data_IF_321622182729
#
_entry.id   IF_321622182729
#
_cell.length_a   1.000
_cell.length_b   1.000
_cell.length_c   1.000
_cell.angle_alpha   90.00
_cell.angle_beta   90.00
_cell.angle_gamma   90.00
#
_symmetry.space_group_name_H-M   'P 1'
#
loop_
_entity.id
_entity.type
_entity.pdbx_description
1 polymer ?
#
# COMPACT_ATOMS: atom_id res chain seq x y z
N UNK A 1 -5.14 -15.76 17.02
CA UNK A 1 -4.30 -14.64 16.45
C UNK A 1 -4.48 -14.42 14.94
N UNK A 2 -5.14 -13.22 14.58
CA UNK A 2 -4.42 -12.85 13.55
C UNK A 2 -3.10 -13.03 13.00
N UNK A 3 -2.64 -13.59 12.13
CA UNK A 3 -0.96 -13.16 11.38
C UNK A 3 -1.16 -12.24 10.55
N UNK A 4 -1.00 -11.07 11.04
CA UNK A 4 -0.84 -9.61 10.15
C UNK A 4 0.06 -8.82 10.26
N UNK A 5 0.97 -8.44 9.62
CA UNK A 5 2.03 -7.49 9.84
C UNK A 5 2.04 -5.64 9.11
N UNK A 6 2.58 -5.42 10.26
CA UNK A 6 2.21 -3.76 10.14
C UNK A 6 3.69 -2.94 9.58
N UNK A 7 4.03 -2.75 8.40
CA UNK A 7 5.20 -2.14 8.64
C UNK A 7 5.01 -0.40 7.69
N UNK A 8 6.01 0.18 7.75
CA UNK A 8 6.13 1.38 7.34
C UNK A 8 6.45 1.45 6.13
N UNK A 9 5.87 2.95 5.27
CA UNK A 9 5.72 2.92 3.99
C UNK A 9 5.57 4.54 3.90
N UNK A 10 6.96 4.95 2.76
CA UNK A 10 7.21 6.91 3.06
C UNK A 10 6.62 7.18 1.59
N UNK A 11 5.76 8.20 1.58
CA UNK A 11 5.52 8.61 0.30
C UNK A 11 6.03 9.98 0.42
N UNK A 12 6.49 10.79 -0.91
CA UNK A 12 7.47 11.63 -0.91
C UNK A 12 6.68 12.42 -2.21
N UNK A 13 6.25 13.68 -1.95
CA UNK A 13 6.26 14.51 -2.92
C UNK A 13 6.89 15.48 -3.21
N UNK A 14 7.26 15.90 -4.29
CA UNK A 14 8.19 16.35 -5.11
C UNK A 14 7.88 17.53 -5.86
N UNK A 15 8.25 18.75 -5.50
CA UNK A 15 7.50 20.06 -6.53
C UNK A 15 8.19 19.64 -7.62
N UNK A 16 7.08 19.90 -8.87
CA UNK A 16 6.94 19.77 -10.60
C UNK A 16 6.44 20.58 -11.46
N UNK A 17 7.12 21.08 -11.99
CA UNK A 17 6.58 21.77 -13.29
C UNK A 17 5.03 21.41 -13.69
N UNK A 18 4.16 22.51 -14.00
CA UNK A 18 2.95 21.95 -14.60
C UNK A 18 2.57 21.33 -15.29
N UNK A 19 3.52 20.68 -16.19
CA UNK A 19 3.57 20.23 -17.46
C UNK A 19 3.42 18.37 -16.84
N UNK A 20 3.82 18.13 -15.55
CA UNK A 20 3.65 16.71 -14.63
C UNK A 20 2.66 16.91 -14.06
N UNK A 21 1.54 17.10 -13.82
CA UNK A 21 0.42 17.15 -13.37
C UNK A 21 -0.07 16.31 -14.04
N UNK A 22 -1.59 15.94 -13.16
CA UNK A 22 -2.52 15.17 -14.08
C UNK A 22 -3.12 16.32 -15.20
N UNK A 23 -3.88 15.43 -15.92
CA UNK A 23 -3.70 13.95 -16.73
C UNK A 23 -2.76 14.00 -17.44
N UNK A 24 -1.51 15.02 -17.73
CA UNK A 24 -0.59 14.93 -18.82
C UNK A 24 0.73 13.58 -18.06
N UNK A 25 0.73 13.48 -16.87
CA UNK A 25 1.52 12.28 -16.16
C UNK A 25 0.37 11.32 -15.33
N UNK A 26 -0.21 10.62 -16.04
CA UNK A 26 -0.74 9.37 -15.05
C UNK A 26 -0.54 8.67 -13.63
N UNK A 27 -1.36 7.60 -13.09
CA UNK A 27 -0.58 6.99 -11.95
C UNK A 27 0.08 6.04 -13.01
N UNK A 28 1.27 5.59 -12.10
CA UNK A 28 2.52 4.78 -12.64
C UNK A 28 2.71 3.84 -11.90
N UNK A 29 3.49 2.17 -12.19
CA UNK A 29 3.89 1.27 -11.55
C UNK A 29 5.33 0.91 -11.76
N UNK A 30 6.13 0.87 -11.28
CA UNK A 30 7.25 0.25 -12.02
C UNK A 30 7.35 -0.94 -11.39
N UNK A 31 7.43 -1.53 -11.74
CA UNK A 31 7.26 -3.45 -11.15
C UNK A 31 8.23 -3.85 -10.80
N UNK A 32 9.53 -3.39 -12.14
CA UNK A 32 10.57 -3.79 -11.61
C UNK A 32 11.94 -3.29 -10.92
N UNK A 33 11.87 -2.24 -10.69
CA UNK A 33 12.52 -1.16 -9.41
C UNK A 33 11.27 -1.02 -8.29
N UNK A 34 10.45 -1.38 -7.91
CA UNK A 34 9.20 -1.20 -6.93
C UNK A 34 8.93 0.12 -6.67
N UNK A 35 8.61 1.11 -7.97
CA UNK A 35 7.98 2.33 -7.47
C UNK A 35 6.89 2.52 -7.80
N UNK A 36 6.27 3.69 -7.41
CA UNK A 36 5.02 4.06 -7.93
C UNK A 36 4.50 5.47 -7.73
N UNK A 37 3.79 6.13 -8.42
CA UNK A 37 3.82 7.18 -8.51
C UNK A 37 2.51 7.70 -9.35
N UNK A 38 2.42 8.93 -9.04
CA UNK A 38 1.50 10.10 -10.44
C UNK A 38 1.73 11.39 -10.17
N UNK A 39 1.48 11.98 -11.45
CA UNK A 39 1.44 13.44 -11.47
C UNK A 39 0.88 13.88 -10.54
N UNK A 40 1.12 15.60 -10.84
CA UNK A 40 0.38 16.40 -9.29
C UNK A 40 -1.19 16.58 -10.06
N UNK A 41 -1.54 16.47 -8.69
CA UNK A 41 -3.41 16.87 -8.86
C UNK A 41 -3.33 17.55 -7.59
N UNK A 42 -4.26 18.90 -8.40
CA UNK A 42 -5.18 19.66 -7.48
C UNK A 42 -3.97 20.76 -6.86
N UNK A 43 -3.23 20.30 -4.97
CA UNK A 43 -2.63 21.17 -4.82
C UNK A 43 -1.86 20.56 -4.53
N UNK A 44 -1.24 19.11 -4.68
CA UNK A 44 -0.20 17.98 -4.36
C UNK A 44 0.42 18.05 -5.48
N UNK A 45 1.76 18.35 -5.48
CA UNK A 45 2.80 18.04 -6.57
C UNK A 45 3.29 16.67 -6.93
N UNK A 46 4.17 16.40 -7.67
CA UNK A 46 4.83 14.90 -8.35
C UNK A 46 4.52 14.02 -7.05
N UNK A 47 4.40 13.05 -7.02
CA UNK A 47 3.59 11.83 -5.96
C UNK A 47 4.78 10.97 -6.43
N UNK A 48 5.78 10.34 -5.50
CA UNK A 48 6.94 9.03 -5.31
C UNK A 48 6.92 8.47 -4.28
N UNK A 49 6.91 7.02 -4.52
CA UNK A 49 6.79 6.21 -3.43
C UNK A 49 7.80 5.15 -3.79
N UNK A 50 8.58 4.08 -2.52
CA UNK A 50 9.15 2.78 -2.90
C UNK A 50 7.65 2.11 -2.74
N UNK A 51 7.57 1.08 -3.21
CA UNK A 51 6.62 -0.44 -2.96
C UNK A 51 7.29 -1.58 -2.09
N UNK A 52 8.74 -1.12 -2.08
CA UNK A 52 9.60 -1.91 -1.13
C UNK A 52 9.05 -2.17 0.42
N UNK A 53 8.80 -2.88 1.23
CA UNK A 53 8.14 -2.90 2.54
C UNK A 53 9.48 -2.21 2.98
N UNK A 54 8.47 -1.41 4.52
CA UNK A 54 9.40 -0.64 4.89
C UNK A 54 9.87 -1.42 6.22
N UNK A 55 9.97 -0.70 7.50
CA UNK A 55 10.76 -1.26 8.54
C UNK A 55 8.88 -2.28 9.26
N UNK A 56 8.99 -3.05 10.16
CA UNK A 56 8.08 -3.77 10.68
C UNK A 56 7.91 -2.55 11.99
N UNK A 57 6.77 -2.29 12.11
CA UNK A 57 6.09 -1.58 12.86
C UNK A 57 5.47 -1.66 14.01
N UNK A 58 5.39 -1.35 15.21
CA UNK A 58 4.25 -1.23 15.90
C UNK A 58 3.21 -0.35 15.88
N UNK A 59 2.47 -0.43 15.69
CA UNK A 59 1.57 1.68 16.09
C UNK A 59 1.61 1.82 17.50
N UNK A 60 1.49 1.11 18.47
CA UNK A 60 1.04 1.38 19.91
C UNK A 60 1.83 1.69 20.34
N UNK A 61 3.34 1.52 20.28
CA UNK A 61 4.41 1.46 20.92
C UNK A 61 5.63 2.20 20.07
N UNK A 62 5.16 2.30 18.50
CA UNK A 62 6.73 3.02 17.99
C UNK A 62 6.32 4.36 17.66
N UNK A 63 7.07 5.70 17.76
CA UNK A 63 7.22 6.61 16.95
C UNK A 63 7.07 6.87 15.40
N UNK A 64 6.24 8.00 14.38
CA UNK A 64 6.59 7.41 13.16
C UNK A 64 7.24 8.39 13.07
N UNK A 65 8.53 8.24 12.31
CA UNK A 65 9.71 8.42 11.89
C UNK A 65 10.16 8.55 10.63
N UNK A 66 10.63 9.02 10.23
CA UNK A 66 10.24 9.94 8.42
C UNK A 66 12.13 9.09 7.97
N UNK A 67 13.00 8.23 7.32
CA UNK A 67 13.93 7.38 7.14
C UNK A 67 14.27 8.73 5.79
N UNK A 68 15.72 8.62 6.28
CA UNK A 68 16.67 9.53 5.12
C UNK A 68 17.30 8.34 4.19
N UNK A 69 17.15 7.24 4.50
CA UNK A 69 17.71 6.17 3.72
C UNK A 69 16.59 6.32 2.30
N UNK A 70 14.91 6.08 2.83
CA UNK A 70 13.78 6.08 1.94
C UNK A 70 13.80 7.50 0.88
N UNK A 71 14.05 8.39 1.70
CA UNK A 71 14.36 9.90 1.00
C UNK A 71 15.53 9.63 -0.17
N UNK A 72 16.55 9.34 0.37
CA UNK A 72 17.82 9.54 -0.50
C UNK A 72 17.43 8.24 -1.70
N UNK A 73 16.44 7.20 -1.32
CA UNK A 73 16.56 6.29 -2.38
C UNK A 73 15.31 6.62 -3.35
N UNK A 74 14.25 7.21 -3.10
CA UNK A 74 13.34 7.74 -3.84
C UNK A 74 14.15 9.03 -5.11
N UNK A 75 15.16 9.26 -3.93
CA UNK A 75 15.88 10.88 -4.84
C UNK A 75 16.64 10.50 -6.01
N UNK A 76 17.28 9.22 -5.89
CA UNK A 76 18.21 8.52 -6.26
C UNK A 76 17.08 7.95 -7.86
N UNK A 77 16.02 7.20 -7.52
CA UNK A 77 15.15 6.79 -8.65
C UNK A 77 14.78 8.03 -9.15
N UNK A 78 14.24 9.27 -8.99
CA UNK A 78 13.82 9.74 -9.49
C UNK A 78 14.59 10.61 -10.57
N UNK A 79 15.72 11.11 -10.11
CA UNK A 79 16.98 11.37 -10.97
C UNK A 79 17.06 10.18 -12.23
N UNK A 80 17.16 9.34 -11.70
CA UNK A 80 17.48 8.07 -13.02
C UNK A 80 16.16 7.92 -13.62
N UNK A 81 14.76 8.08 -13.52
CA UNK A 81 13.66 7.56 -14.19
C UNK A 81 13.13 9.40 -15.11
N UNK A 82 13.21 9.79 -14.13
CA UNK A 82 12.80 11.27 -14.56
C UNK A 82 13.54 12.51 -14.17
N UNK A 83 14.64 12.32 -14.93
CA UNK A 83 16.31 13.40 -15.68
C UNK A 83 15.61 14.86 -15.28
N UNK A 84 14.74 15.47 -15.63
CA UNK A 84 13.84 16.87 -15.52
C UNK A 84 13.43 16.66 -14.14
N UNK A 85 13.09 16.02 -13.29
CA UNK A 85 12.92 16.15 -11.76
C UNK A 85 14.23 16.06 -10.90
N UNK A 86 15.23 15.76 -11.69
CA UNK A 86 16.36 15.58 -10.85
C UNK A 86 16.69 16.84 -9.49
N UNK A 87 17.05 16.37 -8.34
CA UNK A 87 17.43 17.73 -7.55
C UNK A 87 15.63 18.28 -7.36
N UNK A 88 14.59 17.98 -7.61
CA UNK A 88 13.09 18.49 -6.96
C UNK A 88 13.44 18.61 -5.85
N UNK A 89 12.78 19.72 -5.60
CA UNK A 89 12.53 19.82 -4.03
C UNK A 89 11.43 19.16 -3.33
N UNK A 90 11.90 18.70 -1.90
CA UNK A 90 10.89 18.25 -1.49
C UNK A 90 10.39 18.51 -0.89
N UNK A 91 8.49 18.79 -1.01
CA UNK A 91 7.20 19.20 -0.52
C UNK A 91 6.76 18.50 1.07
N UNK A 92 6.89 17.70 0.44
CA UNK A 92 5.88 16.98 1.64
C UNK A 92 6.27 15.78 1.66
N UNK A 93 6.76 15.01 2.71
CA UNK A 93 6.99 13.39 3.48
C UNK A 93 5.64 13.09 4.12
N UNK A 94 5.22 11.65 4.11
CA UNK A 94 4.10 10.90 4.46
C UNK A 94 4.42 9.72 5.18
N UNK A 95 4.93 8.90 6.20
CA UNK A 95 4.66 7.80 6.75
C UNK A 95 4.12 7.51 6.82
N UNK A 96 3.39 6.59 5.93
CA UNK A 96 2.05 5.10 5.87
C UNK A 96 2.43 4.20 6.19
N UNK A 97 1.11 2.73 6.83
CA UNK A 97 1.25 1.98 7.42
C UNK A 97 0.39 0.80 6.49
N UNK A 98 1.33 -0.22 5.89
CA UNK A 98 0.36 -0.99 5.58
C UNK A 98 0.73 -2.22 6.44
N UNK A 99 -0.97 -2.57 6.63
CA UNK A 99 -1.45 -3.83 7.69
C UNK A 99 -1.31 -5.22 6.49
N UNK A 100 -0.70 -6.03 6.27
CA UNK A 100 -0.37 -7.29 5.39
C UNK A 100 -0.44 -8.25 6.33
N UNK A 101 -0.99 -9.18 5.70
CA UNK A 101 -1.48 -10.63 5.65
C UNK A 101 -0.33 -11.57 4.38
N UNK A 102 0.18 -12.87 5.10
CA UNK A 102 1.17 -13.34 4.39
C UNK A 102 0.67 -14.12 2.88
N UNK A 103 -0.67 -13.88 2.87
CA UNK A 103 -0.83 -14.03 1.45
C UNK A 103 -1.21 -12.62 0.58
N UNK A 104 -0.93 -11.69 0.87
CA UNK A 104 -1.31 -10.42 0.85
C UNK A 104 -3.31 -10.06 0.56
N UNK A 105 -3.66 -11.51 1.02
CA UNK A 105 -5.23 -10.97 0.93
C UNK A 105 -5.94 -9.97 1.87
N UNK A 106 -7.10 -9.59 1.57
CA UNK A 106 -7.49 -8.62 3.09
C UNK A 106 -8.25 -10.41 3.77
N UNK A 107 -8.50 -9.58 5.34
CA UNK A 107 -9.40 -10.43 5.83
C UNK A 107 -10.85 -9.33 5.82
N UNK A 108 -12.09 -10.22 5.33
CA UNK A 108 -13.38 -10.10 5.80
C UNK A 108 -14.10 -11.56 6.38
N UNK A 109 -14.11 -11.48 7.39
CA UNK A 109 -14.42 -12.80 8.09
C UNK A 109 -15.53 -12.35 9.24
N UNK A 110 -16.34 -13.27 9.70
CA UNK A 110 -17.00 -13.15 11.17
C UNK A 110 -16.07 -13.27 12.11
N UNK A 111 -16.19 -12.31 13.27
CA UNK A 111 -15.16 -12.67 14.59
C UNK A 111 -15.33 -14.23 15.26
N UNK A 112 -14.54 -14.93 15.44
CA UNK A 112 -14.87 -15.99 16.17
C UNK A 112 -15.59 -15.82 17.59
N UNK A 113 -16.57 -16.41 17.99
CA UNK A 113 -17.36 -16.37 19.20
C UNK A 113 -18.29 -15.10 19.36
N UNK A 114 -18.44 -14.46 18.51
CA UNK A 114 -19.70 -13.39 18.46
C UNK A 114 -20.32 -12.82 17.49
N UNK A 115 -21.50 -12.82 17.96
CA UNK A 115 -22.60 -12.62 16.66
C UNK A 115 -22.49 -11.78 16.09
N UNK A 116 -22.67 -10.99 15.01
CA UNK A 116 -23.00 -9.80 14.09
C UNK A 116 -21.93 -9.49 14.12
N UNK A 117 -20.64 -9.12 14.06
CA UNK A 117 -19.50 -8.72 13.70
C UNK A 117 -18.70 -9.46 13.23
N UNK A 118 -17.96 -8.23 12.00
CA UNK A 118 -17.40 -8.72 11.12
C UNK A 118 -15.81 -8.02 11.53
N UNK A 119 -14.87 -8.69 10.91
CA UNK A 119 -13.43 -7.93 10.86
C UNK A 119 -13.15 -7.66 9.32
N UNK A 120 -12.85 -6.38 8.87
CA UNK A 120 -12.73 -6.15 7.19
C UNK A 120 -11.16 -5.13 7.49
N UNK A 121 -10.48 -5.72 6.92
CA UNK A 121 -9.21 -4.80 7.43
C UNK A 121 -8.27 -6.04 6.31
N UNK A 122 -7.02 -5.46 6.51
CA UNK A 122 -5.63 -6.09 6.13
C UNK A 122 -5.84 -5.91 4.70
N UNK A 123 -5.50 -4.32 3.91
CA UNK A 123 -5.35 -4.01 2.59
C UNK A 123 -4.17 -4.60 2.03
N UNK A 124 -3.15 -4.65 2.78
CA UNK A 124 -1.63 -5.23 2.09
C UNK A 124 -1.20 -4.51 1.41
N UNK A 125 -1.81 -2.46 1.65
CA UNK A 125 -0.91 -1.61 0.72
C UNK A 125 -1.89 -0.87 -0.74
N UNK A 126 -2.79 -2.17 -0.89
CA UNK A 126 -3.20 -1.87 -2.29
C UNK A 126 -4.68 -2.08 -2.12
N UNK A 127 -5.50 -1.31 -0.77
CA UNK A 127 -7.08 -1.83 -0.46
C UNK A 127 -7.88 -0.81 -1.01
N UNK A 128 -7.28 0.70 -1.25
CA UNK A 128 -8.16 1.74 -1.16
C UNK A 128 -8.94 1.92 -2.33
N UNK A 129 -8.00 1.32 -3.99
CA UNK A 129 -8.65 1.55 -5.13
C UNK A 129 -10.03 0.30 -5.29
N UNK A 130 -10.09 -0.94 -3.81
CA UNK A 130 -11.38 -1.78 -4.23
C UNK A 130 -12.64 -1.48 -3.09
N UNK A 131 -12.58 -0.36 -2.49
CA UNK A 131 -13.19 0.63 -1.73
C UNK A 131 -15.05 0.26 -1.47
N UNK A 132 -15.23 0.63 -2.99
CA UNK A 132 -16.67 0.20 -3.96
C UNK A 132 -17.28 -1.08 -3.55
N UNK A 133 -16.07 -2.21 -4.28
CA UNK A 133 -16.81 -3.38 -4.43
C UNK A 133 -16.27 -4.22 -2.85
N UNK A 134 -15.36 -3.90 -2.52
CA UNK A 134 -15.43 -4.59 -1.27
C UNK A 134 -16.32 -3.84 0.00
N UNK A 135 -17.07 -2.78 -0.09
CA UNK A 135 -18.21 -1.93 0.53
C UNK A 135 -19.36 -3.21 0.35
N UNK A 136 -19.41 -3.31 -1.22
CA UNK A 136 -20.85 -4.37 -1.59
C UNK A 136 -21.05 -5.63 -0.92
N UNK A 137 -19.29 -5.98 -1.30
CA UNK A 137 -19.40 -7.81 -0.70
C UNK A 137 -19.47 -7.88 1.01
N UNK A 138 -19.17 -6.67 1.20
CA UNK A 138 -19.53 -6.86 3.02
C UNK A 138 -20.94 -6.75 3.39
N UNK A 139 -21.42 -5.57 2.88
CA UNK A 139 -23.17 -5.81 2.48
C UNK A 139 -24.13 -6.72 2.14
N UNK A 140 -22.95 -7.44 1.12
CA UNK A 140 -23.90 -8.82 0.93
C UNK A 140 -23.91 -10.36 1.70
N UNK A 141 -22.95 -10.06 2.50
CA UNK A 141 -22.09 -11.12 3.12
C UNK A 141 -23.14 -10.70 4.49
N UNK A 142 -23.36 -9.43 5.28
CA UNK A 142 -23.79 -9.07 6.28
C UNK A 142 -25.58 -9.53 5.96
N UNK A 143 -26.00 -9.07 4.92
CA UNK A 143 -27.55 -9.73 4.46
C UNK A 143 -27.55 -10.92 3.74
N UNK A 144 -26.81 -11.78 3.95
CA UNK A 144 -26.92 -13.54 3.83
C UNK A 144 -27.03 -13.82 2.38
N UNK A 145 -26.60 -12.95 1.40
CA UNK A 145 -26.96 -13.20 0.13
C UNK A 145 -25.79 -13.71 -0.12
N UNK A 146 -24.61 -13.55 0.00
CA UNK A 146 -23.37 -14.64 -0.50
C UNK A 146 -22.68 -15.50 1.08
N UNK A 147 -21.70 -16.35 0.23
CA UNK A 147 -21.35 -17.13 1.80
C UNK A 147 -19.44 -16.12 1.65
N UNK A 148 -19.02 -15.97 3.14
CA UNK A 148 -17.39 -15.58 2.84
C UNK A 148 -16.60 -16.66 1.94
N UNK A 149 -15.33 -16.02 1.07
CA UNK A 149 -14.82 -16.48 0.35
C UNK A 149 -13.51 -16.80 1.25
N UNK A 150 -13.42 -18.37 1.81
CA UNK A 150 -12.04 -18.72 2.49
C UNK A 150 -10.67 -17.98 1.99
N UNK A 151 -10.03 -17.41 0.81
CA UNK A 151 -9.12 -16.76 0.92
C UNK A 151 -8.87 -15.14 2.02
N UNK A 152 -10.17 -14.91 2.46
CA UNK A 152 -10.42 -13.65 3.41
C UNK A 152 -10.79 -13.94 4.43
N UNK A 153 -10.57 -15.57 5.20
CA UNK A 153 -10.67 -15.91 6.42
C UNK A 153 -9.88 -14.91 7.12
N UNK A 154 -10.17 -15.30 8.53
CA UNK A 154 -9.11 -14.79 9.89
C UNK A 154 -7.97 -16.08 9.69
N UNK A 155 -8.15 -17.02 9.38
CA UNK A 155 -7.46 -18.52 9.64
C UNK A 155 -7.45 -19.88 8.79
N UNK A 156 -6.75 -20.51 8.91
CA UNK A 156 -6.53 -22.01 7.51
C UNK A 156 -7.24 -21.22 6.39
N UNK A 157 -6.45 -20.07 5.59
CA UNK A 157 -6.45 -19.31 4.25
C UNK A 157 -5.77 -20.48 3.25
N UNK A 158 -6.04 -20.99 2.11
CA UNK A 158 -5.67 -21.50 1.03
C UNK A 158 -4.03 -20.80 0.99
N UNK A 159 -3.04 -21.71 1.33
CA UNK A 159 -1.81 -20.66 1.18
C UNK A 159 -1.42 -20.27 -1.10
N UNK A 160 -1.62 -19.17 -1.34
CA UNK A 160 -1.48 -18.67 -2.83
C UNK A 160 -0.02 -18.40 -2.56
N UNK A 161 0.76 -19.33 -3.50
CA UNK A 161 2.48 -18.74 -3.49
C UNK A 161 2.40 -17.33 -4.54
N UNK A 162 1.33 -16.86 -5.08
CA UNK A 162 0.96 -15.69 -5.98
C UNK A 162 1.26 -14.31 -5.50
N UNK A 163 1.18 -14.46 -4.22
CA UNK A 163 0.90 -13.06 -3.69
C UNK A 163 2.20 -11.78 -4.13
N UNK A 164 1.79 -10.71 -4.42
CA UNK A 164 2.78 -9.54 -4.56
C UNK A 164 3.61 -9.29 -4.15
N UNK A 165 3.69 -9.66 -2.56
CA UNK A 165 5.33 -9.79 -1.57
C UNK A 165 6.14 -10.89 -2.48
N UNK A 166 6.07 -12.14 -2.93
CA UNK A 166 7.05 -12.98 -3.63
C UNK A 166 7.86 -11.80 -4.74
N UNK A 167 6.86 -11.50 -5.59
CA UNK A 167 7.78 -10.61 -6.58
C UNK A 167 8.96 -9.84 -6.20
N UNK A 168 8.47 -8.81 -5.19
CA UNK A 168 8.87 -7.70 -4.37
C UNK A 168 10.45 -8.72 -3.60
N UNK A 169 9.81 -9.80 -3.03
CA UNK A 169 11.08 -9.68 -2.20
C UNK A 169 12.47 -10.32 -3.26
N UNK A 170 12.34 -11.11 -4.12
CA UNK A 170 13.52 -11.48 -5.27
C UNK A 170 14.60 -11.29 -5.58
N UNK A 171 14.27 -9.66 -5.57
CA UNK A 171 15.59 -8.85 -5.88
C UNK A 171 15.97 -7.68 -4.90
N UNK A 172 15.73 -7.75 -3.24
CA UNK A 172 15.99 -7.29 -2.65
C UNK A 172 16.53 -7.88 -1.22
N UNK A 173 16.61 -9.02 -1.30
CA UNK A 173 17.60 -10.22 -0.64
C UNK A 173 18.90 -10.51 -0.88
#
# INVERSE_FOLDING_TARGET
>A
NMNIQVTTQEVIFFESPPAWNAPNVPAYTDIEEAFYGCGGCEDRPFKLASDVRGKEFNPDKEERKLSNQQLKMCQNYLSKRFPSLSGAIVNERRLCQYTSTSDSNWIVAPVPGLNNQWIVGAGSGHGFKHGPALGKYVSDLIEDKIRPEPKFAINDRPYNSGGWLHLYNRKHL
#
